data_IF_675215298724
#
_entry.id   IF_675215298724
#
_cell.length_a   1.000
_cell.length_b   1.000
_cell.length_c   1.000
_cell.angle_alpha   90.00
_cell.angle_beta   90.00
_cell.angle_gamma   90.00
#
_symmetry.space_group_name_H-M   'P 1'
#
loop_
_entity.id
_entity.type
_entity.pdbx_description
1 polymer ?
#
# COMPACT_ATOMS: atom_id res chain seq x y z
N UNK A 1 19.19 6.24 11.39
CA UNK A 1 18.40 6.16 10.25
C UNK A 1 17.18 4.98 10.06
N UNK A 2 16.32 5.23 9.72
CA UNK A 2 15.09 4.30 10.15
C UNK A 2 14.34 4.02 8.50
N UNK A 3 13.80 2.40 8.52
CA UNK A 3 13.79 2.48 6.88
C UNK A 3 12.07 2.79 6.90
N UNK A 4 11.44 3.64 6.23
CA UNK A 4 10.25 4.39 6.73
C UNK A 4 9.35 3.70 5.10
N UNK A 5 8.03 3.64 5.24
CA UNK A 5 7.54 3.00 4.26
C UNK A 5 5.65 3.99 4.38
N UNK A 6 5.39 3.93 3.10
CA UNK A 6 3.68 4.39 3.17
C UNK A 6 2.70 3.35 2.52
N UNK A 7 1.96 3.63 3.09
CA UNK A 7 0.69 3.24 2.25
C UNK A 7 -0.49 3.70 1.84
N UNK A 8 -0.91 3.84 1.04
CA UNK A 8 -1.58 4.61 -0.42
C UNK A 8 -2.99 3.70 -0.48
N UNK A 9 -4.49 4.53 0.12
CA UNK A 9 -5.83 3.68 -0.86
C UNK A 9 -5.90 4.50 -1.87
N UNK A 10 -6.19 4.20 -3.10
CA UNK A 10 -6.29 4.32 -3.98
C UNK A 10 -8.02 4.00 -4.68
N UNK A 11 -8.66 4.94 -4.95
CA UNK A 11 -9.93 4.86 -5.53
C UNK A 11 -10.22 5.14 -6.98
N UNK A 12 -11.17 4.81 -7.95
CA UNK A 12 -11.75 5.54 -9.06
C UNK A 12 -12.89 6.62 -8.26
N UNK A 13 -12.56 7.70 -9.12
CA UNK A 13 -13.84 9.00 -8.53
C UNK A 13 -13.48 9.69 -9.77
N UNK A 14 -14.75 10.69 -10.32
CA UNK A 14 -15.26 11.43 -11.29
C UNK A 14 -14.76 12.52 -11.31
N UNK A 15 -13.74 13.25 -11.72
CA UNK A 15 -12.81 14.55 -11.07
C UNK A 15 -14.37 15.70 -11.61
N UNK A 16 -14.23 16.83 -11.04
CA UNK A 16 -14.66 18.03 -11.39
C UNK A 16 -15.11 18.55 -13.09
N UNK A 17 -16.04 18.80 -13.14
CA UNK A 17 -16.31 18.73 -14.80
C UNK A 17 -16.08 17.70 -15.50
N UNK A 18 -15.67 16.35 -15.27
CA UNK A 18 -15.56 15.25 -15.96
C UNK A 18 -16.93 14.43 -16.20
N UNK A 19 -17.16 13.39 -16.94
CA UNK A 19 -17.77 12.34 -16.81
C UNK A 19 -17.07 11.03 -16.55
N UNK A 20 -16.46 10.52 -17.00
CA UNK A 20 -15.01 9.20 -16.82
C UNK A 20 -14.56 9.30 -15.32
N UNK A 21 -14.95 8.45 -14.52
CA UNK A 21 -14.02 8.22 -13.01
C UNK A 21 -12.33 7.64 -13.47
N UNK A 22 -11.51 8.40 -12.96
CA UNK A 22 -9.91 8.11 -13.01
C UNK A 22 -9.56 7.70 -11.36
N UNK A 23 -8.62 6.97 -10.81
CA UNK A 23 -7.82 6.99 -10.13
C UNK A 23 -7.12 7.91 -9.53
N UNK A 24 -7.68 8.40 -8.23
CA UNK A 24 -6.65 9.00 -7.33
C UNK A 24 -6.70 8.23 -5.69
N UNK A 25 -5.51 8.57 -5.30
CA UNK A 25 -5.40 8.73 -3.60
C UNK A 25 -6.45 9.24 -3.17
N UNK A 26 -6.85 8.24 -2.01
CA UNK A 26 -7.99 8.98 -0.80
C UNK A 26 -7.69 8.74 0.08
N UNK A 27 -6.27 7.92 0.54
CA UNK A 27 -5.87 8.25 1.47
C UNK A 27 -4.46 7.66 2.13
N UNK A 28 -3.73 8.40 2.85
CA UNK A 28 -2.23 7.99 2.66
C UNK A 28 -1.88 7.70 4.29
N UNK A 29 -0.84 7.18 4.44
CA UNK A 29 -0.12 6.60 5.97
C UNK A 29 1.69 6.94 5.64
N UNK A 30 2.20 7.21 6.44
CA UNK A 30 3.48 7.14 6.30
C UNK A 30 3.66 6.49 7.88
N UNK A 31 4.48 5.07 7.58
CA UNK A 31 5.17 4.46 8.44
C UNK A 31 6.83 4.25 8.99
N UNK A 32 7.11 4.62 10.25
CA UNK A 32 8.52 4.70 10.52
C UNK A 32 9.01 3.09 11.09
N UNK A 33 10.22 2.28 10.52
CA UNK A 33 9.97 0.88 10.77
C UNK A 33 9.35 -0.09 10.40
N UNK A 34 8.07 0.18 8.96
CA UNK A 34 7.50 -0.87 8.56
C UNK A 34 8.77 -1.20 7.03
N UNK A 35 8.72 -2.76 7.36
CA UNK A 35 9.62 -3.50 6.39
C UNK A 35 9.52 -4.83 6.26
N UNK A 36 10.14 -5.52 5.32
CA UNK A 36 10.41 -6.54 5.15
C UNK A 36 8.84 -7.85 5.40
N UNK A 37 8.45 -8.39 6.30
CA UNK A 37 6.67 -9.09 6.67
C UNK A 37 5.97 -8.13 7.39
N UNK A 38 6.54 -7.29 7.58
CA UNK A 38 5.20 -5.95 8.42
C UNK A 38 4.26 -5.28 6.94
N UNK A 39 4.51 -5.01 6.01
CA UNK A 39 3.64 -4.51 4.91
C UNK A 39 2.83 -5.28 4.82
N UNK A 40 3.23 -6.66 4.84
CA UNK A 40 1.94 -7.75 4.47
C UNK A 40 1.07 -8.03 5.48
N UNK A 41 1.67 -7.84 6.62
CA UNK A 41 0.45 -8.08 7.94
C UNK A 41 -0.45 -6.82 7.63
N UNK A 42 -0.07 -5.87 7.79
CA UNK A 42 -0.23 -4.27 7.75
C UNK A 42 -1.76 -4.84 6.28
N UNK A 43 -1.60 -5.08 5.52
CA UNK A 43 -2.05 -5.14 4.07
C UNK A 43 -2.94 -5.86 3.72
N UNK A 44 -2.54 -7.38 4.52
CA UNK A 44 -3.48 -8.43 5.19
C UNK A 44 -4.84 -8.01 6.04
N UNK A 45 -4.55 -7.45 6.99
CA UNK A 45 -5.56 -7.07 7.77
C UNK A 45 -6.32 -5.92 7.51
N UNK A 46 -5.60 -5.19 6.82
CA UNK A 46 -6.44 -3.93 6.26
C UNK A 46 -7.98 -4.29 4.95
N UNK A 47 -7.43 -5.76 4.10
CA UNK A 47 -8.06 -6.23 3.47
C UNK A 47 -9.30 -7.17 4.31
N UNK A 48 -8.88 -7.55 4.81
CA UNK A 48 -9.60 -8.03 5.81
C UNK A 48 -11.02 -6.72 6.36
N UNK A 49 -10.73 -5.68 6.74
CA UNK A 49 -10.99 -4.44 7.44
C UNK A 49 -12.23 -3.95 6.12
N UNK A 50 -11.85 -3.82 5.32
CA UNK A 50 -11.99 -3.61 3.79
C UNK A 50 -13.45 -3.86 3.12
N UNK A 51 -12.79 -4.95 3.65
CA UNK A 51 -14.10 -6.44 3.15
C UNK A 51 -14.96 -6.78 3.43
N UNK A 52 -15.09 -6.49 5.51
CA UNK A 52 -16.29 -6.35 5.86
C UNK A 52 -17.55 -5.52 5.15
N UNK A 53 -18.52 -6.23 5.25
CA UNK A 53 -19.71 -5.83 5.07
C UNK A 53 -20.21 -4.06 5.38
N UNK A 54 -20.06 -4.23 6.82
CA UNK A 54 -20.29 -2.96 7.09
C UNK A 54 -19.56 -1.45 7.11
N UNK A 55 -18.07 -2.19 7.36
CA UNK A 55 -17.17 -1.34 6.55
C UNK A 55 -16.92 -0.70 5.04
N UNK A 56 -17.42 -1.85 4.27
CA UNK A 56 -17.79 -1.53 2.80
C UNK A 56 -18.50 -0.73 2.32
N UNK A 57 -19.68 -0.27 2.98
CA UNK A 57 -20.39 0.41 2.94
C UNK A 57 -20.59 1.92 3.00
N UNK A 58 -19.51 1.95 4.27
CA UNK A 58 -18.92 3.39 4.45
C UNK A 58 -17.95 3.55 3.40
N UNK A 59 -16.90 2.48 3.38
CA UNK A 59 -16.21 2.89 2.02
C UNK A 59 -16.70 3.47 0.75
N UNK A 60 -17.82 2.88 0.45
CA UNK A 60 -18.47 3.30 -0.95
C UNK A 60 -18.98 4.30 -0.84
N UNK A 61 -19.68 5.09 0.53
CA UNK A 61 -20.27 6.08 0.54
C UNK A 61 -19.15 6.94 0.40
N UNK A 62 -17.88 7.21 1.23
CA UNK A 62 -17.32 8.16 0.98
C UNK A 62 -16.31 8.31 -0.20
N UNK A 63 -16.28 7.24 -0.73
CA UNK A 63 -15.70 7.44 -2.27
C UNK A 63 -16.76 8.07 -3.32
N UNK A 64 -17.98 7.95 -2.87
CA UNK A 64 -19.15 8.29 -3.86
C UNK A 64 -19.24 9.95 -3.25
N UNK A 65 -18.97 10.51 -2.22
CA UNK A 65 -19.06 11.69 -1.93
C UNK A 65 -18.32 12.57 -2.61
N UNK A 66 -16.87 12.21 -3.12
CA UNK A 66 -15.53 12.67 -3.88
C UNK A 66 -16.35 12.83 -5.50
N UNK A 67 -16.97 12.75 -5.76
CA UNK A 67 -17.56 12.25 -7.40
C UNK A 67 -18.33 13.59 -7.61
N UNK A 68 -17.30 14.10 -8.73
CA UNK A 68 -17.68 15.70 -9.34
C UNK A 68 -17.14 16.80 -8.49
N UNK A 69 -16.35 16.41 -6.96
CA UNK A 69 -16.52 18.18 -6.18
C UNK A 69 -14.62 18.22 -6.46
N UNK A 70 -13.68 17.08 -6.90
CA UNK A 70 -11.94 17.72 -6.86
C UNK A 70 -11.89 17.12 -8.28
N UNK A 71 -10.48 18.23 -8.66
CA UNK A 71 -10.01 17.84 -10.22
C UNK A 71 -9.36 16.53 -9.77
N UNK A 72 -8.69 16.61 -11.07
CA UNK A 72 -7.36 15.10 -10.94
C UNK A 72 -6.40 15.10 -9.87
N UNK A 73 -5.23 14.37 -9.79
CA UNK A 73 -3.85 15.11 -8.74
C UNK A 73 -3.67 16.46 -9.36
N UNK A 74 -3.12 17.23 -8.16
CA UNK A 74 -2.67 18.57 -8.36
C UNK A 74 -3.63 19.37 -9.22
N UNK A 75 -4.70 19.04 -10.00
CA UNK A 75 -5.65 19.84 -10.46
C UNK A 75 -7.09 20.18 -9.19
N UNK A 76 -7.31 21.62 -9.40
CA UNK A 76 -8.43 22.64 -9.20
C UNK A 76 -9.83 21.95 -9.92
N UNK A 77 -10.77 21.71 -8.65
CA UNK A 77 -10.44 21.79 -7.30
C UNK A 77 -9.95 20.70 -6.13
N UNK A 78 -8.88 21.49 -5.69
CA UNK A 78 -7.76 20.43 -4.77
C UNK A 78 -8.73 20.03 -3.92
N UNK A 79 -8.03 18.71 -3.67
CA UNK A 79 -8.55 17.58 -2.47
C UNK A 79 -8.45 17.86 -1.10
N UNK A 80 -9.22 17.61 -0.06
CA UNK A 80 -8.58 17.91 1.06
C UNK A 80 -7.68 16.87 1.53
N UNK A 81 -6.60 17.19 2.50
CA UNK A 81 -6.05 16.30 2.81
C UNK A 81 -6.33 15.06 3.55
N UNK A 82 -7.75 14.73 3.83
CA UNK A 82 -8.39 14.02 4.62
C UNK A 82 -9.69 13.84 3.87
N UNK A 83 -10.07 13.24 2.54
CA UNK A 83 -11.46 13.22 1.99
C UNK A 83 -12.32 12.21 2.54
N UNK A 84 -11.58 11.09 3.17
CA UNK A 84 -12.04 9.77 3.62
C UNK A 84 -11.71 9.54 4.55
N UNK A 85 -12.77 10.21 5.65
CA UNK A 85 -11.93 10.44 7.09
C UNK A 85 -12.28 8.28 7.78
N UNK A 86 -13.30 8.01 7.52
CA UNK A 86 -13.71 6.57 8.11
C UNK A 86 -12.53 5.80 7.40
N UNK A 87 -12.13 5.93 6.35
CA UNK A 87 -11.68 5.16 5.22
C UNK A 87 -10.04 5.21 5.99
N UNK A 88 -9.58 5.97 6.20
CA UNK A 88 -8.29 6.66 6.55
C UNK A 88 -7.93 6.23 7.77
N UNK A 89 -8.97 6.08 8.61
CA UNK A 89 -8.91 5.80 10.33
C UNK A 89 -8.69 3.88 9.95
N UNK A 90 -9.49 3.68 9.02
CA UNK A 90 -8.88 2.18 8.86
C UNK A 90 -7.77 1.75 8.43
N UNK A 91 -6.76 2.59 7.44
CA UNK A 91 -5.73 2.47 7.08
C UNK A 91 -5.13 2.75 8.13
N UNK A 92 -5.24 3.25 9.27
CA UNK A 92 -4.42 4.32 10.11
C UNK A 92 -4.31 3.01 11.23
N UNK A 93 -5.52 2.50 11.36
CA UNK A 93 -5.66 1.08 12.59
C UNK A 93 -4.72 0.11 11.79
N UNK A 94 -4.93 -0.38 10.80
CA UNK A 94 -4.57 -1.74 9.90
C UNK A 94 -2.89 -1.82 10.49
N UNK A 95 -2.53 -0.62 9.80
CA UNK A 95 -0.77 -0.18 10.03
C UNK A 95 -0.26 0.14 10.92
N UNK A 96 -0.87 0.52 12.13
CA UNK A 96 -0.23 1.25 13.61
C UNK A 96 -0.04 0.37 14.31
N UNK A 97 -1.49 -1.07 14.58
CA UNK A 97 -1.35 -1.66 15.96
C UNK A 97 -1.20 -2.89 15.41
N UNK A 98 -0.85 -3.69 16.06
CA UNK A 98 0.21 -4.80 17.08
C UNK A 98 0.54 -5.28 15.44
N UNK A 99 1.98 -5.00 15.15
CA UNK A 99 3.15 -4.99 14.26
C UNK A 99 3.70 -4.98 14.90
N UNK A 100 4.23 -6.98 15.10
CA UNK A 100 5.90 -7.25 15.59
C UNK A 100 6.62 -6.12 15.67
N UNK A 101 7.54 -5.63 16.60
CA UNK A 101 8.53 -4.62 16.39
C UNK A 101 8.85 -4.00 17.26
N UNK A 102 9.74 -2.62 16.70
CA UNK A 102 10.32 -2.03 18.13
C UNK A 102 9.44 -0.57 18.49
N UNK A 103 9.88 -0.66 20.05
CA UNK A 103 9.15 0.66 20.89
C UNK A 103 8.77 1.75 20.21
N UNK A 104 9.45 2.47 18.65
CA UNK A 104 9.55 3.35 18.18
C UNK A 104 8.71 3.11 16.23
N UNK A 105 7.85 2.62 16.64
CA UNK A 105 7.02 2.75 15.57
C UNK A 105 6.41 3.94 15.58
N UNK A 106 6.35 4.55 14.79
CA UNK A 106 5.56 6.05 14.33
C UNK A 106 4.67 5.49 12.97
N UNK A 107 3.32 5.50 13.14
CA UNK A 107 2.61 5.78 12.20
C UNK A 107 1.61 6.86 12.20
N UNK A 108 1.49 8.30 10.89
CA UNK A 108 0.79 9.15 11.05
C UNK A 108 0.34 9.26 9.39
N UNK A 109 -0.93 9.62 9.51
CA UNK A 109 -1.64 10.35 8.40
C UNK A 109 -1.01 10.99 8.08
N UNK A 110 -0.74 11.24 6.09
CA UNK A 110 -0.26 12.17 4.94
C UNK A 110 -1.42 12.62 4.13
N UNK A 111 -1.11 13.65 3.76
CA UNK A 111 -2.05 14.43 2.83
C UNK A 111 -2.65 13.44 1.75
N UNK A 112 -3.65 13.14 1.26
CA UNK A 112 -4.28 12.38 -0.04
C UNK A 112 -3.89 12.78 -1.31
N UNK A 113 -3.79 13.76 -1.38
CA UNK A 113 -3.00 14.73 -2.75
C UNK A 113 -1.12 14.38 -2.64
N UNK A 114 -0.67 13.93 -1.77
CA UNK A 114 0.97 14.01 -2.17
C UNK A 114 0.93 12.97 -2.78
N UNK A 115 2.17 12.90 -3.73
CA UNK A 115 2.63 12.21 -4.47
C UNK A 115 3.67 10.60 -4.15
N UNK A 116 3.48 10.03 -4.56
CA UNK A 116 4.06 8.77 -4.10
C UNK A 116 6.09 9.03 -3.54
N UNK A 117 6.36 9.58 -4.36
CA UNK A 117 8.27 10.17 -3.82
C UNK A 117 8.04 11.19 -3.25
N UNK A 118 7.01 12.12 -3.07
CA UNK A 118 7.06 13.67 -2.46
C UNK A 118 7.37 13.51 -0.57
N UNK A 119 7.79 12.59 0.09
CA UNK A 119 7.73 11.69 1.11
C UNK A 119 8.86 11.23 1.25
N UNK A 120 9.78 10.99 2.35
CA UNK A 120 10.46 9.72 2.85
C UNK A 120 10.16 8.21 3.60
N UNK A 121 10.53 7.33 1.88
CA UNK A 121 10.45 5.80 1.22
C UNK A 121 11.03 4.87 1.32
N UNK A 122 11.90 5.24 1.65
CA UNK A 122 13.13 4.32 1.45
C UNK A 122 12.62 2.88 1.63
N UNK A 123 11.98 2.39 2.46
CA UNK A 123 11.24 1.27 2.74
C UNK A 123 10.39 0.67 1.48
N UNK A 124 10.13 1.10 0.65
CA UNK A 124 9.04 1.25 -0.19
C UNK A 124 7.59 2.06 -0.25
N UNK A 125 6.51 1.50 -0.78
CA UNK A 125 5.54 2.18 -0.32
C UNK A 125 4.32 0.19 -0.63
N UNK A 126 3.53 0.77 -0.31
CA UNK A 126 1.90 -0.21 0.11
C UNK A 126 0.79 0.44 -1.02
N UNK A 127 0.18 -0.10 -2.25
CA UNK A 127 -0.78 0.35 -2.54
C UNK A 127 -1.83 -0.02 -2.85
N UNK A 128 -3.24 0.41 -2.43
CA UNK A 128 -4.17 -0.70 -2.35
C UNK A 128 -5.56 -0.02 -3.02
N UNK A 129 -6.03 -0.67 -3.76
CA UNK A 129 -7.10 -0.20 -4.54
C UNK A 129 -8.15 -0.44 -3.25
N UNK A 130 -9.20 0.23 -3.64
CA UNK A 130 -10.73 0.31 -2.79
C UNK A 130 -11.48 0.91 -3.32
N UNK A 131 -11.49 0.86 -4.82
CA UNK A 131 -12.73 0.97 -5.49
C UNK A 131 -14.02 0.16 -5.67
N UNK A 132 -13.58 -1.17 -5.27
CA UNK A 132 -14.57 -2.28 -4.98
C UNK A 132 -14.11 -2.95 -4.16
N UNK A 133 -14.56 -2.25 -2.48
CA UNK A 133 -14.58 -3.03 -1.59
C UNK A 133 -14.92 -4.42 -1.16
N UNK A 134 -15.47 -5.06 -2.04
CA UNK A 134 -15.47 -6.33 -1.83
C UNK A 134 -14.52 -7.17 -2.68
N UNK A 135 -13.53 -6.69 -3.66
CA UNK A 135 -12.60 -6.77 -4.49
C UNK A 135 -11.24 -5.94 -4.54
N UNK A 136 -10.69 -5.83 -3.55
CA UNK A 136 -9.72 -4.78 -3.24
C UNK A 136 -8.85 -5.87 -4.27
N UNK A 137 -7.84 -4.67 -4.84
CA UNK A 137 -6.23 -4.68 -5.08
C UNK A 137 -4.95 -4.08 -4.58
N UNK A 138 -4.21 -4.90 -4.16
CA UNK A 138 -3.03 -4.46 -3.85
C UNK A 138 -1.50 -4.53 -4.33
N UNK A 139 -0.14 -4.05 -4.37
CA UNK A 139 0.67 -4.04 -4.74
C UNK A 139 1.76 -3.15 -3.44
N UNK A 140 3.12 -4.07 -3.72
CA UNK A 140 4.28 -3.05 -3.32
C UNK A 140 5.02 -2.63 -4.56
N UNK A 141 5.52 -1.30 -4.34
CA UNK A 141 6.64 -0.78 -5.07
C UNK A 141 8.02 -0.55 -4.40
N UNK A 142 8.99 -0.56 -5.37
CA UNK A 142 10.40 -0.07 -4.83
C UNK A 142 10.56 1.49 -5.32
N UNK A 143 10.41 2.60 -4.57
CA UNK A 143 10.83 3.77 -5.33
C UNK A 143 11.91 4.15 -5.57
N UNK A 144 13.14 3.78 -4.32
CA UNK A 144 14.07 4.51 -4.20
C UNK A 144 15.04 3.20 -4.37
N UNK A 145 14.35 1.79 -4.43
CA UNK A 145 15.38 0.76 -4.11
C UNK A 145 14.35 0.41 -2.69
N UNK A 146 14.77 -0.96 -2.18
CA UNK A 146 14.55 -1.71 -0.64
C UNK A 146 15.77 -1.84 -0.02
N UNK A 147 15.88 -0.84 0.65
CA UNK A 147 17.01 -1.47 1.99
C UNK A 147 17.00 -3.10 2.35
N UNK A 148 16.93 -4.19 0.96
CA UNK A 148 17.06 -5.17 1.33
C UNK A 148 18.14 -5.53 1.00
N UNK A 149 17.94 -7.38 1.03
CA UNK A 149 19.27 -8.12 0.92
C UNK A 149 19.25 -8.20 -0.84
N UNK A 150 18.50 -8.29 -1.49
CA UNK A 150 18.32 -8.61 -3.04
C UNK A 150 17.67 -7.20 -3.66
N UNK A 151 18.36 -6.91 -4.77
CA UNK A 151 17.19 -5.44 -5.21
C UNK A 151 16.34 -6.03 -6.27
N UNK A 152 15.15 -5.27 -6.55
CA UNK A 152 13.85 -5.47 -7.08
C UNK A 152 13.53 -4.25 -7.88
N UNK A 153 13.31 -4.51 -8.75
CA UNK A 153 13.13 -3.40 -9.85
C UNK A 153 11.81 -2.07 -9.29
N UNK A 154 12.88 -0.96 -10.05
CA UNK A 154 12.09 0.03 -9.10
C UNK A 154 10.56 0.44 -10.46
N UNK A 155 9.73 1.35 -9.25
CA UNK A 155 8.37 1.78 -10.00
C UNK A 155 7.51 0.42 -11.02
N UNK A 156 7.70 -0.71 -10.24
CA UNK A 156 7.32 -1.29 -10.63
C UNK A 156 5.75 -2.29 -9.70
N UNK A 157 4.78 -2.62 -9.74
CA UNK A 157 4.10 -3.05 -8.99
C UNK A 157 4.67 -4.80 -8.95
N UNK A 158 4.95 -5.10 -6.97
CA UNK A 158 5.43 -6.38 -6.59
C UNK A 158 4.50 -7.03 -5.94
N UNK A 159 4.41 -8.42 -6.30
CA UNK A 159 3.39 -9.01 -5.65
C UNK A 159 4.40 -8.96 -4.17
N UNK A 160 3.46 -10.06 -3.33
CA UNK A 160 3.89 -10.38 -1.65
C UNK A 160 5.25 -10.83 -2.00
N UNK A 161 5.16 -12.35 -2.48
CA UNK A 161 6.28 -13.09 -2.55
C UNK A 161 7.41 -12.10 -3.36
N UNK A 162 7.34 -11.18 -4.64
CA UNK A 162 8.45 -10.47 -5.07
C UNK A 162 9.27 -9.16 -3.72
N UNK A 163 8.03 -8.74 -3.31
CA UNK A 163 8.68 -7.66 -2.47
C UNK A 163 9.01 -8.52 -1.00
N UNK A 164 8.15 -9.70 -0.54
CA UNK A 164 9.14 -9.99 0.82
C UNK A 164 10.72 -10.86 0.22
N UNK A 165 10.65 -11.36 -0.90
CA UNK A 165 12.27 -12.48 -1.40
C UNK A 165 12.80 -11.28 -1.24
N UNK A 166 12.79 -9.87 -1.11
CA UNK A 166 13.84 -9.13 -1.26
C UNK A 166 14.59 -8.98 -0.19
N UNK A 167 14.05 -8.83 1.51
CA UNK A 167 14.34 -9.31 2.46
C UNK A 167 14.61 -10.09 3.04
N UNK A 168 14.20 -11.54 2.32
CA UNK A 168 14.39 -13.03 3.16
C UNK A 168 14.43 -13.79 1.45
N UNK A 169 15.51 -13.69 0.92
CA UNK A 169 15.82 -14.69 -0.10
C UNK A 169 15.73 -15.91 0.07
N UNK A 170 15.18 -16.48 -0.62
CA UNK A 170 14.84 -18.10 -0.29
C UNK A 170 16.36 -19.11 -0.34
N UNK A 171 16.27 -19.86 0.89
CA UNK A 171 17.24 -20.20 1.81
C UNK A 171 17.33 -21.76 1.36
N UNK A 172 18.61 -22.54 1.16
CA UNK A 172 18.90 -23.82 0.78
C UNK A 172 18.68 -24.99 1.79
N UNK A 173 18.56 -26.25 1.20
CA UNK A 173 18.74 -27.09 2.98
C UNK A 173 19.32 -27.03 4.30
N UNK A 174 20.83 -26.61 3.43
CA UNK A 174 21.95 -26.56 4.21
C UNK A 174 21.49 -25.35 5.56
N UNK A 175 21.20 -23.75 4.77
CA UNK A 175 20.84 -22.55 5.70
C UNK A 175 19.04 -23.29 6.47
N UNK A 176 18.60 -23.80 6.11
CA UNK A 176 17.65 -24.36 7.09
C UNK A 176 17.99 -24.81 7.95
N UNK A 177 19.15 -25.37 8.50
CA UNK A 177 19.91 -26.08 9.45
C UNK A 177 20.33 -25.01 10.51
N UNK A 178 20.51 -23.60 9.87
CA UNK A 178 20.86 -22.71 10.98
C UNK A 178 19.78 -22.45 11.80
N UNK A 179 20.00 -21.90 13.53
CA UNK A 179 18.78 -22.24 14.53
C UNK A 179 17.97 -20.62 14.13
N UNK A 180 16.77 -21.30 13.88
CA UNK A 180 15.80 -19.94 13.45
C UNK A 180 15.50 -19.70 12.26
N UNK A 181 16.40 -19.78 11.10
CA UNK A 181 16.24 -20.18 9.58
C UNK A 181 14.71 -20.58 9.03
N UNK A 182 14.58 -21.76 9.72
CA UNK A 182 13.54 -22.60 9.63
C UNK A 182 11.86 -21.73 10.15
N UNK A 183 12.33 -21.42 10.85
CA UNK A 183 11.66 -20.47 11.73
C UNK A 183 11.08 -19.26 11.05
N UNK A 184 12.03 -18.82 10.23
CA UNK A 184 11.55 -17.51 9.78
C UNK A 184 11.37 -17.80 8.41
N UNK A 185 11.95 -18.80 7.55
CA UNK A 185 11.00 -19.28 6.06
C UNK A 185 9.65 -19.68 6.12
N UNK A 186 9.83 -20.27 7.69
CA UNK A 186 7.86 -21.06 7.71
C UNK A 186 6.57 -19.58 8.14
N UNK A 187 7.61 -18.31 8.53
CA UNK A 187 6.62 -17.26 8.52
C UNK A 187 6.35 -16.07 7.77
N UNK A 188 7.68 -16.30 6.35
CA UNK A 188 7.83 -15.60 5.25
C UNK A 188 6.86 -16.24 4.06
N UNK A 189 6.46 -17.54 4.16
CA UNK A 189 5.60 -18.28 3.43
C UNK A 189 4.42 -18.19 3.98
N UNK A 190 4.01 -18.20 5.20
CA UNK A 190 2.61 -18.02 5.98
C UNK A 190 2.49 -16.32 5.73
N UNK A 191 3.14 -15.59 5.57
CA UNK A 191 2.92 -14.05 5.11
C UNK A 191 2.67 -14.24 3.49
N UNK A 192 2.96 -14.39 2.45
CA UNK A 192 2.91 -14.84 1.07
C UNK A 192 1.53 -15.66 1.17
N UNK A 193 1.46 -16.53 1.76
CA UNK A 193 0.00 -17.17 1.48
C UNK A 193 -0.96 -16.30 1.77
N UNK A 194 -1.07 -15.71 3.22
CA UNK A 194 -1.96 -15.11 3.87
C UNK A 194 -2.64 -13.80 2.45
N UNK A 195 -2.04 -13.33 1.32
CA UNK A 195 -2.12 -12.62 0.18
C UNK A 195 -3.11 -13.13 -1.03
N UNK A 196 -2.39 -13.96 -1.36
CA UNK A 196 -2.03 -15.68 -1.97
C UNK A 196 -3.60 -15.54 -2.71
N UNK A 197 -4.21 -14.83 -3.99
CA UNK A 197 -5.52 -14.93 -4.75
C UNK A 197 -5.98 -13.33 -4.97
N UNK A 198 -5.48 -12.62 -3.86
CA UNK A 198 -5.91 -11.01 -3.55
C UNK A 198 -5.39 -10.69 -5.11
N UNK A 199 -5.93 -10.04 -5.88
CA UNK A 199 -5.93 -9.34 -7.06
C UNK A 199 -4.80 -8.33 -6.91
N UNK A 200 -4.07 -7.62 -8.07
CA UNK A 200 -2.84 -6.67 -8.06
C UNK A 200 -3.18 -5.87 -8.81
N UNK A 201 -2.72 -4.55 -8.17
CA UNK A 201 -2.72 -3.33 -8.69
C UNK A 201 -1.63 -3.00 -9.83
N UNK A 202 -2.10 -2.69 -10.83
CA UNK A 202 -1.32 -2.89 -12.31
C UNK A 202 -0.25 -1.73 -12.61
N UNK A 203 0.60 -1.39 -13.34
CA UNK A 203 0.97 -0.41 -14.07
C UNK A 203 0.14 0.66 -14.16
N UNK A 204 -0.86 0.62 -15.13
CA UNK A 204 -1.95 1.53 -15.37
C UNK A 204 -2.68 2.35 -14.03
N UNK A 205 -2.84 1.74 -13.90
CA UNK A 205 -3.78 1.77 -12.29
C UNK A 205 -2.35 2.83 -11.10
N UNK A 206 -1.44 2.51 -11.16
CA UNK A 206 -0.33 3.39 -10.80
C UNK A 206 -0.20 5.00 -11.61
N UNK A 207 -0.09 4.95 -12.71
CA UNK A 207 -0.01 5.73 -13.75
C UNK A 207 -0.72 6.78 -14.00
N UNK A 208 -2.29 5.84 -13.49
CA UNK A 208 -3.36 7.00 -13.70
C UNK A 208 -3.62 7.49 -12.49
N UNK A 209 -3.56 7.17 -11.25
CA UNK A 209 -3.32 7.90 -9.94
C UNK A 209 -2.13 9.25 -10.10
N UNK A 210 -1.12 8.84 -9.98
CA UNK A 210 0.37 9.96 -10.29
C UNK A 210 1.03 10.45 -11.57
N UNK A 211 -0.21 10.64 -12.23
CA UNK A 211 0.26 11.17 -13.60
C UNK A 211 1.95 11.88 -14.05
N UNK A 212 2.84 11.00 -14.88
CA UNK A 212 4.04 12.03 -15.02
C UNK A 212 5.02 11.17 -13.87
N UNK A 213 4.60 10.34 -12.82
CA UNK A 213 5.29 9.85 -11.96
C UNK A 213 6.54 8.98 -12.64
N UNK A 214 6.75 8.68 -13.71
CA UNK A 214 7.55 7.32 -13.92
C UNK A 214 7.57 5.55 -14.00
N UNK A 215 6.48 5.49 -13.83
CA UNK A 215 5.82 4.23 -13.84
C UNK A 215 6.10 3.68 -15.03
N UNK A 216 6.91 2.43 -15.01
CA UNK A 216 6.97 2.54 -16.88
C UNK A 216 7.93 0.76 -16.62
N UNK A 217 7.16 0.06 -17.80
CA UNK A 217 7.06 -1.75 -17.95
C UNK A 217 8.94 -1.82 -18.11
N UNK A 218 9.31 -2.55 -17.00
CA UNK A 218 10.66 -2.38 -16.72
C UNK A 218 11.76 -2.86 -17.59
#
# INVERSE_FOLDING_TARGET
MGQRHQAFLIARVVPHGGTEAHYRCVAAVHHGWCYGRLPLQATRRLLTLIKDEDNAEIIREEIRTLDGRYGRWKEEPVLPNLPCPYTSYLLEWAWSYDLPGHLRQICFSVDADVGYSETDNNGGISVIDITDPENPAYCFVAVHGLESEVGVPLLVPLSAEDYVRAYYPGVDEEELEIEGARSIEEDVISSITRLDGEPLVDLDMLAETWPGAGFSEG
#
